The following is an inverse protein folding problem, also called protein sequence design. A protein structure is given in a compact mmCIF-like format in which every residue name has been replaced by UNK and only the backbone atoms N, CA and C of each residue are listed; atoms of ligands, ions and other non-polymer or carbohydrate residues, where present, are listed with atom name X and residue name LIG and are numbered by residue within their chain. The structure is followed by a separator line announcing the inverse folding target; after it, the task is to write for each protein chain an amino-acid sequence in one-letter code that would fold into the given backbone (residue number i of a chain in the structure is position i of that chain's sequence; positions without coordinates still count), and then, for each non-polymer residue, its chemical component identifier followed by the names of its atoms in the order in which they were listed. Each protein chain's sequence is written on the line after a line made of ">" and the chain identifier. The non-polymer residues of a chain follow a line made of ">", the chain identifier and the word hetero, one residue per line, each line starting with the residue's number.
data_IF_769334583271
#
_entry.id   IF_769334583271
#
_cell.length_a   1.000
_cell.length_b   1.000
_cell.length_c   1.000
_cell.angle_alpha   90.00
_cell.angle_beta   90.00
_cell.angle_gamma   90.00
#
_symmetry.space_group_name_H-M   'P 1'
#
loop_
_entity.id
_entity.type
_entity.pdbx_description
1 polymer ?
#
# COMPACT_ATOMS: atom_id res chain seq x y z
N UNK A 1 -13.28 -23.17 -39.77
CA UNK A 1 -13.21 -23.51 -38.69
C UNK A 1 -11.79 -22.75 -38.06
N UNK A 2 -10.92 -23.07 -39.26
CA UNK A 2 -9.35 -22.59 -38.49
C UNK A 2 -9.70 -21.15 -38.18
N UNK A 3 -9.70 -20.30 -39.25
CA UNK A 3 -10.26 -18.61 -39.18
C UNK A 3 -11.05 -18.06 -37.95
N UNK A 4 -11.90 -18.54 -37.35
CA UNK A 4 -13.05 -18.56 -36.48
C UNK A 4 -12.15 -18.89 -35.14
N UNK A 5 -11.20 -20.34 -34.48
CA UNK A 5 -10.49 -20.38 -33.99
C UNK A 5 -9.25 -19.45 -33.56
N UNK A 6 -8.54 -19.28 -34.78
CA UNK A 6 -7.53 -18.20 -34.72
C UNK A 6 -8.23 -16.78 -34.29
N UNK A 7 -9.33 -16.23 -34.80
CA UNK A 7 -9.95 -14.95 -33.69
C UNK A 7 -10.34 -15.23 -32.89
N UNK A 8 -10.45 -16.14 -32.20
CA UNK A 8 -10.90 -16.38 -30.81
C UNK A 8 -9.70 -16.62 -29.74
N UNK A 9 -8.55 -17.53 -30.50
CA UNK A 9 -7.50 -16.91 -29.38
C UNK A 9 -6.43 -15.85 -29.65
N UNK A 10 -6.37 -15.18 -30.54
CA UNK A 10 -6.24 -13.76 -30.96
C UNK A 10 -6.96 -13.08 -29.93
N UNK A 11 -8.00 -12.87 -29.41
CA UNK A 11 -8.99 -11.95 -28.54
C UNK A 11 -8.99 -12.13 -27.37
N UNK A 12 -8.56 -13.62 -26.45
CA UNK A 12 -8.31 -14.30 -25.51
C UNK A 12 -6.74 -13.59 -25.62
N UNK A 13 -5.74 -13.96 -26.16
CA UNK A 13 -4.42 -12.39 -26.02
C UNK A 13 -4.21 -11.70 -25.75
N UNK A 14 -5.16 -11.14 -26.43
CA UNK A 14 -5.19 -9.06 -26.30
C UNK A 14 -6.02 -9.22 -24.63
N UNK A 15 -7.46 -9.37 -24.98
CA UNK A 15 -7.70 -9.69 -23.44
C UNK A 15 -6.51 -9.90 -22.35
N UNK A 16 -5.78 -11.09 -21.73
CA UNK A 16 -5.14 -11.00 -21.43
C UNK A 16 -3.67 -10.13 -20.88
N UNK A 17 -3.64 -9.27 -22.33
CA UNK A 17 -2.46 -8.75 -22.17
C UNK A 17 -2.93 -7.21 -21.79
N UNK A 18 -4.34 -6.47 -21.86
CA UNK A 18 -5.07 -5.76 -21.51
C UNK A 18 -4.48 -5.69 -19.64
N UNK A 19 -5.95 -7.12 -19.24
CA UNK A 19 -5.30 -7.24 -17.82
C UNK A 19 -4.27 -6.88 -17.33
N UNK A 20 -3.19 -8.00 -17.63
CA UNK A 20 -1.93 -7.82 -17.64
C UNK A 20 -1.55 -6.32 -17.39
N UNK A 21 -1.36 -5.96 -18.31
CA UNK A 21 -0.92 -4.21 -18.22
C UNK A 21 -1.41 -3.15 -17.11
N UNK A 22 -2.86 -3.79 -17.39
CA UNK A 22 -3.87 -2.70 -16.62
C UNK A 22 -3.80 -3.52 -14.82
N UNK A 23 -3.43 -4.56 -14.45
CA UNK A 23 -2.71 -5.00 -13.00
C UNK A 23 -1.42 -4.26 -12.90
N UNK A 24 -0.43 -4.57 -13.97
CA UNK A 24 0.75 -3.93 -13.71
C UNK A 24 1.03 -2.45 -13.54
N UNK A 25 0.13 -1.97 -13.71
CA UNK A 25 0.07 0.07 -14.02
C UNK A 25 0.59 0.22 -12.60
N UNK A 26 1.53 1.33 -12.87
CA UNK A 26 1.66 1.77 -11.17
C UNK A 26 0.76 2.83 -10.91
N UNK A 27 -0.05 2.67 -9.94
CA UNK A 27 -0.50 3.80 -8.80
C UNK A 27 -0.35 4.38 -7.97
N UNK A 28 -0.93 5.47 -7.50
CA UNK A 28 -0.65 6.55 -6.33
C UNK A 28 -1.22 5.74 -5.09
N UNK A 29 0.14 5.15 -3.83
CA UNK A 29 -0.28 4.90 -2.56
C UNK A 29 -0.81 5.54 -1.87
N UNK A 30 -2.28 5.97 -1.72
CA UNK A 30 -3.47 6.64 -0.96
C UNK A 30 -3.08 6.01 0.51
N UNK A 31 -3.54 6.71 1.51
CA UNK A 31 -3.76 6.05 3.30
C UNK A 31 -5.04 5.48 3.09
N UNK A 32 -5.38 4.13 3.14
CA UNK A 32 -6.71 3.60 3.82
C UNK A 32 -7.05 3.88 4.72
N UNK A 33 -7.99 4.01 5.06
CA UNK A 33 -9.03 4.07 6.15
C UNK A 33 -10.02 3.27 6.60
N UNK A 34 -10.74 3.20 7.53
CA UNK A 34 -11.92 2.47 7.81
C UNK A 34 -13.03 3.52 7.47
N UNK A 35 -14.00 3.03 7.00
CA UNK A 35 -15.25 3.32 6.23
C UNK A 35 -15.73 3.86 7.28
N UNK A 36 -16.12 4.89 8.11
CA UNK A 36 -16.99 5.14 9.17
C UNK A 36 -18.75 5.46 8.84
N UNK A 37 -19.06 5.32 7.81
CA UNK A 37 -20.37 5.73 7.31
C UNK A 37 -21.29 4.21 7.23
N UNK A 38 -20.93 3.39 7.83
CA UNK A 38 -21.39 2.08 7.41
C UNK A 38 -22.53 1.44 8.31
N UNK A 39 -23.91 2.52 7.97
CA UNK A 39 -25.63 2.61 8.54
C UNK A 39 -25.91 0.91 8.09
N UNK A 40 -24.89 0.71 6.66
CA UNK A 40 -25.40 -0.82 6.37
C UNK A 40 -24.80 -2.05 6.94
N UNK A 41 -25.97 -3.10 7.29
CA UNK A 41 -25.77 -4.32 7.91
C UNK A 41 -25.08 -5.22 6.61
N UNK A 42 -23.47 -5.36 7.04
CA UNK A 42 -22.02 -6.07 6.24
C UNK A 42 -22.86 -7.71 6.72
N UNK A 43 -23.63 -8.31 5.81
CA UNK A 43 -24.32 -9.39 5.84
C UNK A 43 -22.82 -10.47 5.93
N UNK A 44 -21.75 -10.30 5.52
CA UNK A 44 -20.23 -11.03 5.70
C UNK A 44 -19.20 -10.84 5.84
N UNK A 45 -19.33 -10.54 7.32
CA UNK A 45 -17.56 -9.55 7.91
C UNK A 45 -16.86 -10.47 7.24
N UNK A 46 -16.40 -11.58 7.09
CA UNK A 46 -15.00 -12.77 6.69
C UNK A 46 -14.92 -13.02 5.35
N UNK A 47 -16.03 -12.36 4.42
CA UNK A 47 -16.06 -12.46 2.65
C UNK A 47 -15.25 -10.83 2.01
N UNK A 48 -15.74 -9.83 2.78
CA UNK A 48 -15.77 -8.59 2.45
C UNK A 48 -14.81 -7.57 3.32
N UNK A 49 -13.95 -8.14 3.69
CA UNK A 49 -12.94 -7.08 4.08
C UNK A 49 -12.88 -5.66 3.67
N UNK A 50 -12.56 -5.91 1.79
CA UNK A 50 -12.37 -4.92 1.22
C UNK A 50 -13.73 -3.66 1.43
N UNK A 51 -14.99 -3.82 1.64
CA UNK A 51 -16.08 -2.75 1.94
C UNK A 51 -16.13 -2.04 3.02
N UNK A 52 -15.03 -2.81 3.74
CA UNK A 52 -14.48 -2.00 5.16
C UNK A 52 -13.95 -0.68 5.29
N UNK A 53 -13.46 -0.60 4.31
CA UNK A 53 -11.92 0.31 3.91
C UNK A 53 -12.67 1.14 2.67
N UNK A 54 -11.81 2.47 2.79
CA UNK A 54 -11.83 3.65 1.83
C UNK A 54 -10.84 4.09 1.45
N UNK A 55 -10.39 4.49 0.39
CA UNK A 55 -8.71 5.13 -0.06
C UNK A 55 -9.20 6.72 0.72
N UNK A 56 -8.30 7.29 1.11
CA UNK A 56 -8.32 8.86 1.95
C UNK A 56 -8.24 9.36 0.33
N UNK A 57 -9.25 10.56 0.69
CA UNK A 57 -9.22 11.93 -0.26
C UNK A 57 -7.74 12.75 -0.18
N UNK A 58 -7.23 13.51 -0.90
CA UNK A 58 -5.83 13.80 -0.98
C UNK A 58 -6.19 15.03 0.12
N UNK A 59 -7.19 15.31 0.65
CA UNK A 59 -7.38 16.44 2.00
C UNK A 59 -7.30 15.81 2.98
N UNK A 60 -7.30 14.38 3.26
CA UNK A 60 -7.40 13.35 4.64
C UNK A 60 -5.77 12.82 4.52
N UNK A 61 -5.02 13.14 3.69
CA UNK A 61 -3.43 12.52 3.61
C UNK A 61 -2.94 13.16 4.37
N UNK A 62 -2.30 12.47 5.54
CA UNK A 62 -1.90 13.28 6.14
C UNK A 62 0.21 13.83 5.74
N UNK A 63 0.88 15.12 6.77
CA UNK A 63 1.58 15.40 5.41
C UNK A 63 3.43 14.46 5.93
N UNK A 64 3.05 13.62 7.16
CA UNK A 64 4.11 12.72 7.75
C UNK A 64 4.15 11.04 6.45
N UNK A 65 2.66 10.79 5.64
CA UNK A 65 2.46 9.89 5.40
C UNK A 65 3.44 9.38 4.39
N UNK A 66 3.66 10.06 3.00
CA UNK A 66 4.58 9.72 2.03
C UNK A 66 5.94 9.27 2.39
N UNK A 67 6.32 10.18 3.72
CA UNK A 67 7.91 9.58 3.94
C UNK A 67 8.15 8.26 4.71
N UNK A 68 6.81 8.22 5.72
CA UNK A 68 6.54 7.28 6.97
C UNK A 68 6.57 5.92 6.10
N UNK A 69 5.40 6.25 5.03
CA UNK A 69 5.23 4.60 4.31
C UNK A 69 6.48 4.14 3.45
N UNK A 70 7.01 5.39 2.86
CA UNK A 70 8.63 4.90 2.47
C UNK A 70 9.23 3.64 2.81
N UNK A 71 9.53 4.44 4.35
CA UNK A 71 10.14 3.34 5.02
C UNK A 71 9.41 2.05 5.49
N UNK A 72 8.12 2.13 5.33
CA UNK A 72 7.60 0.93 5.74
C UNK A 72 7.43 -0.23 4.59
N UNK A 73 7.31 0.42 3.83
CA UNK A 73 6.87 -0.43 2.53
C UNK A 73 8.40 -1.30 2.46
N UNK A 74 9.48 -0.84 2.50
CA UNK A 74 11.21 -1.04 2.16
C UNK A 74 11.18 -1.38 3.21
N UNK A 75 10.64 -1.62 4.02
CA UNK A 75 10.87 -2.98 4.77
C UNK A 75 10.27 -4.17 5.29
N UNK A 76 9.15 -3.79 4.63
CA UNK A 76 8.20 -4.60 3.77
C UNK A 76 8.55 -5.51 2.48
N UNK A 77 9.86 -4.98 2.21
CA UNK A 77 10.22 -5.69 0.97
C UNK A 77 9.05 -5.41 -0.32
N UNK A 78 8.17 -4.57 -0.20
CA UNK A 78 7.40 -4.27 -0.94
C UNK A 78 7.64 -3.50 -2.51
N UNK A 79 7.48 -4.06 -3.87
CA UNK A 79 7.62 -3.10 -4.74
C UNK A 79 7.03 -1.51 -4.54
N UNK A 80 7.71 -0.60 -4.81
CA UNK A 80 6.96 0.71 -4.84
C UNK A 80 8.14 1.55 -5.69
N UNK A 81 7.75 2.54 -6.16
CA UNK A 81 8.43 3.50 -7.20
C UNK A 81 8.04 5.03 -6.36
N UNK A 82 9.03 6.05 -6.17
CA UNK A 82 9.13 7.16 -6.11
C UNK A 82 9.10 8.30 -6.99
N UNK A 83 7.77 9.19 -7.49
CA UNK A 83 8.11 10.36 -8.10
C UNK A 83 7.49 11.60 -7.27
N UNK A 84 8.05 12.75 -7.08
CA UNK A 84 7.77 14.11 -6.63
C UNK A 84 7.01 13.78 -5.31
N UNK A 85 8.09 13.11 -4.94
CA UNK A 85 8.06 12.88 -3.34
C UNK A 85 6.56 11.78 -2.86
N UNK A 86 5.75 11.60 -3.91
CA UNK A 86 4.47 10.41 -3.91
C UNK A 86 5.08 9.13 -4.01
N UNK A 87 4.40 7.89 -3.58
CA UNK A 87 4.43 6.69 -3.54
C UNK A 87 3.67 6.02 -4.47
N UNK A 88 3.94 5.50 -5.38
CA UNK A 88 3.09 4.38 -5.98
C UNK A 88 3.59 3.04 -6.27
N UNK A 89 2.30 2.12 -5.96
CA UNK A 89 2.44 1.06 -6.35
C UNK A 89 1.95 0.03 -7.66
N UNK A 90 2.07 -1.52 -7.72
CA UNK A 90 1.40 -1.67 -8.83
C UNK A 90 -0.27 -2.11 -8.85
N UNK A 91 -1.20 -2.04 -9.82
CA UNK A 91 -2.13 -1.88 -9.28
C UNK A 91 -3.16 -3.01 -8.89
N UNK A 92 -2.57 -4.14 -9.17
CA UNK A 92 -2.50 -5.37 -8.36
C UNK A 92 -2.46 -5.02 -6.68
N UNK A 93 -1.73 -4.49 -6.18
CA UNK A 93 -1.43 -4.80 -4.69
C UNK A 93 -2.65 -4.06 -3.92
N UNK A 94 -2.93 -2.71 -4.79
CA UNK A 94 -4.08 -2.32 -4.13
C UNK A 94 -5.47 -2.95 -4.01
N UNK A 95 -5.58 -3.91 -4.55
CA UNK A 95 -7.07 -5.13 -4.92
C UNK A 95 -7.02 -5.85 -3.01
N UNK A 96 -5.83 -6.16 -2.07
CA UNK A 96 -5.83 -6.01 -0.73
C UNK A 96 -6.01 -4.60 -0.27
N UNK A 97 -7.11 -4.25 0.00
CA UNK A 97 -7.56 -3.30 1.24
C UNK A 97 -6.43 -3.24 2.40
N UNK A 98 -6.83 -4.55 2.96
CA UNK A 98 -6.28 -5.09 4.31
C UNK A 98 -5.11 -4.65 4.72
N UNK A 99 -4.22 -4.98 3.27
CA UNK A 99 -2.43 -5.46 3.26
C UNK A 99 -2.17 -3.66 3.13
N UNK A 100 -2.76 -3.26 2.53
CA UNK A 100 -2.07 -1.81 2.43
C UNK A 100 -2.89 -0.52 3.81
N UNK A 101 -4.48 -1.37 4.31
CA UNK A 101 -4.35 -0.49 5.92
C UNK A 101 -2.98 -1.05 6.51
N UNK A 102 -2.93 -1.78 6.81
CA UNK A 102 -1.60 -2.07 7.44
C UNK A 102 -0.36 -1.69 7.61
N UNK A 103 0.02 -1.61 6.23
CA UNK A 103 1.15 -0.64 5.64
C UNK A 103 0.46 1.00 6.48
N UNK A 104 -0.40 1.43 6.35
CA UNK A 104 -0.93 2.91 6.38
C UNK A 104 -1.02 3.12 7.97
N UNK A 105 -1.27 1.93 8.60
CA UNK A 105 -1.82 2.14 9.94
C UNK A 105 0.01 2.46 11.01
N UNK A 106 1.14 1.67 10.01
CA UNK A 106 2.13 1.50 10.34
C UNK A 106 2.67 2.73 10.60
N UNK A 107 2.39 3.95 9.20
CA UNK A 107 3.05 4.78 9.61
C UNK A 107 2.63 6.13 10.48
N UNK A 108 1.86 5.50 11.45
CA UNK A 108 1.18 6.55 12.39
C UNK A 108 1.69 5.36 13.63
N UNK A 109 2.07 4.50 13.57
CA UNK A 109 2.60 3.51 15.01
C UNK A 109 3.62 3.88 15.55
N UNK A 110 4.65 4.42 16.23
CA UNK A 110 5.36 4.72 17.26
C UNK A 110 6.03 3.72 17.50
N UNK A 111 5.19 2.67 18.40
CA UNK A 111 5.70 1.67 18.75
C UNK A 111 6.35 0.88 17.73
N UNK A 112 5.87 0.10 16.75
CA UNK A 112 6.44 -0.11 15.41
C UNK A 112 7.63 0.02 15.23
N UNK A 113 7.77 1.65 14.90
CA UNK A 113 9.25 2.10 14.93
C UNK A 113 10.63 2.04 15.38
N UNK A 114 10.03 2.42 16.95
CA UNK A 114 11.00 1.96 18.17
C UNK A 114 10.96 0.56 17.84
N UNK A 115 10.51 -0.76 17.38
CA UNK A 115 10.46 -2.16 17.32
C UNK A 115 11.74 -2.69 16.31
N UNK A 116 11.23 -1.67 15.20
CA UNK A 116 12.14 -1.80 14.05
C UNK A 116 13.47 -1.35 14.33
N UNK A 117 13.99 -0.39 15.61
CA UNK A 117 14.97 0.64 15.37
C UNK A 117 15.78 0.12 16.38
N UNK A 118 15.25 -1.22 17.09
CA UNK A 118 15.96 -2.11 18.19
C UNK A 118 16.28 -3.71 17.27
N UNK A 119 15.26 -3.56 16.25
CA UNK A 119 15.71 -4.98 15.57
C UNK A 119 17.49 -4.56 15.00
N UNK A 120 17.00 -3.57 14.73
CA UNK A 120 18.19 -3.56 13.49
C UNK A 120 19.65 -3.09 14.48
N UNK A 121 19.10 -2.37 15.64
CA UNK A 121 20.64 -2.34 16.95
C UNK A 121 21.31 -3.70 16.84
N UNK A 122 20.06 -4.68 17.39
CA UNK A 122 20.36 -5.80 17.65
C UNK A 122 21.22 -6.59 16.71
N UNK A 123 20.75 -6.78 15.13
CA UNK A 123 21.53 -6.67 13.80
C UNK A 123 22.70 -6.05 14.12
N UNK A 124 23.07 -5.00 14.23
CA UNK A 124 24.16 -4.32 14.16
C UNK A 124 23.64 -3.33 12.85
N UNK A 125 22.71 -3.44 11.89
CA UNK A 125 22.41 -2.16 10.81
C UNK A 125 22.55 -1.18 11.79
N UNK A 126 23.48 -0.10 10.86
CA UNK A 126 23.21 1.65 11.22
C UNK A 126 22.73 2.42 9.54
N UNK A 127 22.18 1.54 8.91
CA UNK A 127 22.11 2.49 7.18
C UNK A 127 21.30 3.17 7.12
N UNK A 128 20.16 2.82 7.96
CA UNK A 128 18.89 3.38 8.04
C UNK A 128 18.52 4.00 9.54
N UNK A 129 19.42 4.11 10.56
CA UNK A 129 19.67 4.85 11.94
C UNK A 129 19.21 6.18 11.94
N UNK A 130 19.65 6.78 10.97
CA UNK A 130 19.28 8.21 10.93
C UNK A 130 17.65 9.10 10.81
N UNK A 131 17.48 7.92 9.56
CA UNK A 131 15.64 8.40 9.03
C UNK A 131 15.03 7.32 10.26
N UNK A 132 15.06 6.63 10.81
CA UNK A 132 14.30 6.18 11.88
C UNK A 132 13.91 7.09 13.04
N UNK A 133 15.23 7.50 13.45
CA UNK A 133 15.57 8.10 14.66
C UNK A 133 15.02 9.63 14.17
N UNK A 134 14.83 10.06 13.46
CA UNK A 134 14.15 11.30 12.86
C UNK A 134 12.58 11.09 12.24
N UNK A 135 11.87 9.88 12.14
CA UNK A 135 10.72 9.02 11.79
C UNK A 135 10.68 9.54 13.86
N UNK A 136 11.10 8.93 14.46
CA UNK A 136 10.65 8.56 16.30
C UNK A 136 10.63 10.15 16.63
N UNK A 137 11.80 10.82 16.19
CA UNK A 137 11.54 12.32 16.62
C UNK A 137 10.90 12.73 16.56
N UNK A 138 9.76 12.95 14.92
CA UNK A 138 8.84 13.52 14.53
C UNK A 138 7.55 13.17 15.00
N UNK A 139 7.60 11.95 15.82
CA UNK A 139 6.22 11.73 16.86
C UNK A 139 6.31 12.61 17.98
N UNK A 140 7.44 12.72 18.65
CA UNK A 140 7.47 13.69 19.64
C UNK A 140 7.18 14.96 19.71
N UNK A 141 7.06 15.71 18.73
CA UNK A 141 6.90 16.79 18.24
C UNK A 141 5.08 17.39 17.71
N UNK A 142 4.52 16.22 17.53
CA UNK A 142 3.10 16.19 17.46
C UNK A 142 1.99 16.76 18.54
#
# INVERSE_FOLDING_TARGET
>A
MKKKIILALASLAFLFSVYYYWQNRYVELRPVVPRQDLHRSIFFYETFHNQLFKIADSSEIPRYYYKNIQYVLKRQCQDYIVKNGVIYIKYKYMNDMEMIWNHTTKTSNLDWFKSQRDMDSANGDTKEKEELDRIIKGFKQK
#
